data_IF_294138426155
#
_entry.id   IF_294138426155
#
_cell.length_a   1.000
_cell.length_b   1.000
_cell.length_c   1.000
_cell.angle_alpha   90.00
_cell.angle_beta   90.00
_cell.angle_gamma   90.00
#
_symmetry.space_group_name_H-M   'P 1'
#
loop_
_entity.id
_entity.type
_entity.pdbx_description
1 polymer ?
#
# COMPACT_ATOMS: atom_id res chain seq x y z
N UNK A 1 -13.67 4.96 35.05
CA UNK A 1 -12.55 5.75 34.35
C UNK A 1 -13.01 6.41 33.13
N UNK A 2 -13.00 7.61 33.34
CA UNK A 2 -13.41 8.17 32.28
C UNK A 2 -12.15 8.06 31.00
N UNK A 3 -11.99 7.97 29.77
CA UNK A 3 -11.07 7.26 29.06
C UNK A 3 -10.27 8.80 28.68
N UNK A 4 -9.47 8.91 29.54
CA UNK A 4 -8.68 10.43 29.07
C UNK A 4 -7.69 9.68 27.36
N UNK A 5 -8.34 11.09 26.54
CA UNK A 5 -8.33 10.95 25.06
C UNK A 5 -7.02 11.58 25.15
N UNK A 6 -5.83 10.91 25.18
CA UNK A 6 -4.63 11.75 25.06
C UNK A 6 -4.06 11.86 23.79
N UNK A 7 -4.39 13.66 23.76
CA UNK A 7 -4.63 14.20 22.55
C UNK A 7 -3.04 14.24 21.44
N UNK A 8 -1.93 13.33 22.31
CA UNK A 8 -1.19 13.39 21.38
C UNK A 8 -0.88 12.29 20.55
N UNK A 9 -1.74 11.42 19.90
CA UNK A 9 -1.09 9.98 19.72
C UNK A 9 -1.06 10.68 18.08
N UNK A 10 0.33 10.01 17.43
CA UNK A 10 0.63 9.87 16.15
C UNK A 10 0.19 8.82 15.10
N UNK A 11 -0.68 8.52 14.89
CA UNK A 11 -1.22 7.23 14.12
C UNK A 11 -0.43 7.56 12.90
N UNK A 12 0.57 7.12 12.18
CA UNK A 12 0.90 6.66 10.64
C UNK A 12 -0.26 5.35 10.39
N UNK A 13 -0.64 5.64 8.81
CA UNK A 13 -1.05 4.27 8.37
C UNK A 13 -0.07 4.54 6.66
N UNK A 14 0.69 3.40 6.72
CA UNK A 14 1.15 3.08 5.30
C UNK A 14 0.58 2.13 4.91
N UNK A 15 0.04 2.75 3.05
CA UNK A 15 0.12 1.67 2.07
C UNK A 15 0.78 2.15 0.91
N UNK A 16 1.12 0.36 0.74
CA UNK A 16 1.47 0.59 -1.03
C UNK A 16 0.45 -0.10 -2.00
N UNK A 17 0.01 0.59 -2.68
CA UNK A 17 -0.54 0.84 -4.17
C UNK A 17 -0.21 -0.13 -4.46
N UNK A 18 -1.30 -0.74 -5.51
CA UNK A 18 -0.90 -1.93 -6.16
C UNK A 18 0.31 -3.07 -6.00
N UNK A 19 0.09 -2.83 -4.68
CA UNK A 19 1.48 -3.81 -4.01
C UNK A 19 1.98 -5.30 -4.64
N UNK A 20 0.93 -5.88 -5.57
CA UNK A 20 0.86 -7.27 -6.00
C UNK A 20 1.45 -6.70 -7.62
N UNK A 21 1.30 -6.04 -8.09
CA UNK A 21 1.83 -5.45 -9.33
C UNK A 21 2.97 -5.07 -9.42
N UNK A 22 3.08 -4.13 -8.77
CA UNK A 22 5.21 -3.51 -8.32
C UNK A 22 5.86 -4.99 -7.67
N UNK A 23 5.31 -6.23 -6.78
CA UNK A 23 6.18 -7.07 -6.65
C UNK A 23 6.14 -7.50 -7.93
N UNK A 24 5.50 -8.27 -8.65
CA UNK A 24 5.46 -8.86 -9.96
C UNK A 24 6.45 -7.99 -11.22
N UNK A 25 6.21 -6.92 -10.57
CA UNK A 25 7.38 -5.89 -11.71
C UNK A 25 8.69 -5.65 -11.14
N UNK A 26 8.85 -5.78 -9.91
CA UNK A 26 10.04 -5.98 -9.14
C UNK A 26 10.68 -7.59 -10.24
N UNK A 27 10.38 -8.36 -9.93
CA UNK A 27 10.23 -10.04 -10.32
C UNK A 27 10.99 -9.97 -11.55
N UNK A 28 9.68 -9.51 -12.44
CA UNK A 28 9.81 -9.29 -13.92
C UNK A 28 9.99 -7.66 -14.35
N UNK A 29 11.17 -6.98 -14.87
CA UNK A 29 11.09 -5.62 -15.40
C UNK A 29 10.70 -5.44 -16.57
N UNK A 30 10.42 -6.85 -17.53
CA UNK A 30 9.87 -6.49 -18.65
C UNK A 30 8.39 -6.62 -18.66
N UNK A 31 7.52 -6.21 -17.16
CA UNK A 31 6.09 -5.84 -17.14
C UNK A 31 6.05 -4.34 -17.26
N UNK A 32 6.88 -3.94 -16.60
CA UNK A 32 7.36 -1.87 -16.31
C UNK A 32 6.50 -1.17 -17.48
N UNK A 33 6.16 -1.81 -18.50
CA UNK A 33 5.91 -0.64 -19.75
C UNK A 33 3.94 -1.59 -20.05
N UNK A 34 4.12 -2.82 -19.90
CA UNK A 34 3.12 -3.42 -20.46
C UNK A 34 1.70 -3.13 -19.46
N UNK A 35 0.34 -3.41 -20.26
CA UNK A 35 -0.96 -3.67 -19.44
C UNK A 35 -0.74 -4.86 -18.44
N UNK A 36 -0.97 -4.41 -17.25
CA UNK A 36 -0.70 -6.04 -16.49
C UNK A 36 -2.23 -5.71 -15.45
N UNK A 37 -2.75 -7.17 -15.47
CA UNK A 37 -3.87 -7.27 -14.22
C UNK A 37 -3.14 -8.46 -13.73
N UNK A 38 -3.59 -8.69 -11.89
CA UNK A 38 -3.20 -9.07 -10.98
C UNK A 38 -4.43 -9.79 -11.02
N UNK A 39 -4.87 -11.10 -10.96
CA UNK A 39 -6.50 -11.44 -10.97
C UNK A 39 -6.34 -12.82 -10.10
N UNK A 40 -7.37 -12.76 -9.00
CA UNK A 40 -7.76 -13.57 -8.13
C UNK A 40 -7.90 -15.14 -8.53
N UNK A 41 -7.83 -15.55 -10.01
CA UNK A 41 -8.11 -16.93 -10.31
C UNK A 41 -7.88 -16.97 -11.94
N UNK A 42 -7.33 -17.91 -12.37
CA UNK A 42 -7.76 -17.81 -14.33
C UNK A 42 -9.16 -18.08 -14.63
N UNK A 43 -9.81 -19.15 -13.42
CA UNK A 43 -11.47 -18.76 -13.78
C UNK A 43 -12.39 -18.01 -14.09
N UNK A 44 -12.90 -17.96 -15.12
CA UNK A 44 -13.76 -16.86 -15.49
C UNK A 44 -14.87 -15.51 -14.42
N UNK A 45 -14.96 -16.96 -13.15
CA UNK A 45 -15.61 -15.60 -12.48
C UNK A 45 -14.38 -14.95 -11.36
N UNK A 46 -13.28 -15.28 -11.96
CA UNK A 46 -12.17 -14.75 -11.19
C UNK A 46 -12.14 -12.91 -11.45
N UNK A 47 -11.44 -12.41 -10.98
CA UNK A 47 -11.58 -10.80 -10.61
C UNK A 47 -10.43 -10.03 -10.71
N UNK A 48 -10.37 -8.90 -11.33
CA UNK A 48 -8.95 -7.91 -10.72
C UNK A 48 -9.01 -7.60 -9.17
N UNK A 49 -7.48 -8.01 -8.78
CA UNK A 49 -7.29 -7.16 -8.01
C UNK A 49 -6.07 -6.45 -7.60
N UNK A 50 -5.13 -6.71 -8.41
CA UNK A 50 -4.44 -5.04 -8.53
C UNK A 50 -4.07 -5.29 -10.15
N UNK A 51 -4.04 -3.77 -10.72
CA UNK A 51 -3.93 -4.09 -12.08
C UNK A 51 -2.76 -2.10 -12.46
N UNK A 52 -2.09 -2.54 -13.38
CA UNK A 52 -1.13 -1.28 -14.03
C UNK A 52 -2.18 0.22 -14.98
N UNK A 53 -1.43 0.92 -14.80
CA UNK A 53 -1.84 2.08 -15.49
C UNK A 53 -2.47 1.72 -16.32
N UNK A 54 -1.40 1.48 -17.46
CA UNK A 54 -1.70 1.07 -18.76
C UNK A 54 -2.86 -0.08 -18.99
N UNK A 55 -3.22 -0.54 -18.27
CA UNK A 55 -4.06 -1.64 -18.30
C UNK A 55 -5.31 -0.86 -17.43
N UNK A 56 -5.65 0.32 -16.84
CA UNK A 56 -6.47 1.21 -16.47
C UNK A 56 -6.79 1.86 -17.78
N UNK A 57 -6.08 2.78 -18.69
CA UNK A 57 -6.14 3.12 -19.58
C UNK A 57 -7.02 2.34 -20.97
N UNK A 58 -7.09 1.00 -21.29
CA UNK A 58 -7.40 0.08 -21.91
C UNK A 58 -9.19 0.18 -21.04
N UNK A 59 -9.78 0.71 -19.98
CA UNK A 59 -10.86 0.62 -19.15
C UNK A 59 -11.29 -0.50 -18.43
N UNK A 60 -10.02 -1.02 -17.88
CA UNK A 60 -9.39 -2.19 -17.02
C UNK A 60 -10.24 -1.06 -15.59
N UNK A 61 -11.15 -2.46 -14.66
CA UNK A 61 -11.06 -1.69 -13.05
C UNK A 61 -10.70 -3.09 -12.34
N UNK A 62 -10.52 -2.75 -10.81
CA UNK A 62 -11.19 -3.58 -9.73
C UNK A 62 -12.16 -4.55 -8.91
N UNK A 63 -11.87 -5.79 -9.54
CA UNK A 63 -13.22 -6.28 -9.30
C UNK A 63 -13.78 -6.92 -11.07
N UNK A 64 -13.35 -6.21 -11.80
CA UNK A 64 -13.79 -6.82 -13.15
C UNK A 64 -13.51 -8.07 -13.02
N UNK A 65 -14.86 -9.05 -13.88
CA UNK A 65 -14.43 -10.38 -14.06
C UNK A 65 -13.57 -10.64 -15.43
N UNK A 66 -12.53 -11.90 -14.79
CA UNK A 66 -12.06 -12.53 -15.81
C UNK A 66 -12.21 -12.68 -17.26
N UNK A 67 -13.57 -13.00 -17.26
CA UNK A 67 -14.45 -13.53 -18.19
C UNK A 67 -14.56 -11.58 -19.38
N UNK A 68 -15.01 -10.71 -18.46
CA UNK A 68 -14.94 -9.87 -19.32
C UNK A 68 -13.50 -9.36 -19.49
N UNK A 69 -12.63 -9.21 -18.97
CA UNK A 69 -11.66 -8.57 -19.39
C UNK A 69 -10.94 -9.45 -20.77
N UNK A 70 -11.04 -10.46 -20.84
CA UNK A 70 -10.98 -11.27 -22.00
C UNK A 70 -11.26 -10.86 -23.23
N UNK A 71 -12.39 -10.61 -22.81
CA UNK A 71 -13.44 -10.07 -24.42
C UNK A 71 -13.16 -8.76 -24.80
N UNK A 72 -12.35 -7.64 -23.60
CA UNK A 72 -12.28 -6.64 -23.88
C UNK A 72 -10.82 -6.27 -24.55
N UNK A 73 -9.98 -6.60 -23.94
CA UNK A 73 -8.90 -6.67 -24.21
C UNK A 73 -7.72 -7.99 -24.28
N UNK A 74 -6.87 -8.03 -25.36
CA UNK A 74 -6.54 -8.98 -25.91
C UNK A 74 -5.10 -8.81 -26.00
N UNK A 75 -4.16 -7.58 -25.29
CA UNK A 75 -3.16 -6.64 -24.94
C UNK A 75 -2.74 -7.08 -23.19
N UNK A 76 -4.02 -7.07 -22.43
CA UNK A 76 -3.43 -7.33 -21.05
C UNK A 76 -3.05 -8.49 -20.84
N UNK A 77 -1.67 -8.59 -20.33
CA UNK A 77 -1.10 -9.81 -19.33
C UNK A 77 -1.69 -10.09 -18.07
N UNK A 78 -2.20 -11.15 -17.78
CA UNK A 78 -2.80 -11.32 -16.80
C UNK A 78 -2.22 -12.59 -16.26
N UNK A 79 -2.18 -11.99 -14.80
CA UNK A 79 -0.99 -13.01 -13.82
C UNK A 79 -1.73 -13.58 -12.57
N UNK A 80 -2.03 -14.62 -11.96
CA UNK A 80 -2.85 -15.24 -11.51
C UNK A 80 -2.11 -14.56 -9.73
N UNK A 81 -2.80 -14.33 -8.97
CA UNK A 81 -1.96 -14.14 -7.80
C UNK A 81 -0.92 -15.43 -7.23
N UNK A 82 0.01 -14.72 -6.55
CA UNK A 82 1.11 -15.14 -6.25
C UNK A 82 1.14 -14.80 -4.92
N UNK A 83 0.27 -15.82 -3.60
CA UNK A 83 0.46 -15.20 -2.40
C UNK A 83 1.55 -15.39 -1.71
N UNK A 84 2.25 -16.19 -2.03
CA UNK A 84 3.69 -16.54 -1.41
C UNK A 84 5.46 -15.20 -1.95
N UNK A 85 4.93 -14.97 -2.72
CA UNK A 85 5.59 -13.24 -2.98
C UNK A 85 5.09 -12.33 -2.14
N UNK A 86 3.60 -12.18 -2.14
CA UNK A 86 2.76 -10.81 -1.60
C UNK A 86 3.49 -10.83 0.01
N UNK A 87 3.27 -12.08 0.43
CA UNK A 87 3.44 -12.03 1.84
C UNK A 87 5.29 -11.90 2.43
N UNK A 88 6.29 -12.47 1.19
CA UNK A 88 7.47 -12.38 1.58
C UNK A 88 8.00 -10.64 1.05
N UNK A 89 7.11 -10.53 0.50
CA UNK A 89 7.36 -8.79 -0.02
C UNK A 89 6.90 -7.79 1.41
N UNK A 90 5.18 -8.23 1.96
CA UNK A 90 4.95 -8.20 3.27
C UNK A 90 5.62 -7.56 4.36
N UNK A 91 6.17 -8.91 4.33
CA UNK A 91 7.35 -8.79 5.72
C UNK A 91 9.05 -7.84 5.49
N UNK A 92 9.06 -7.78 4.58
CA UNK A 92 10.12 -7.18 4.42
C UNK A 92 9.61 -5.48 4.53
N UNK A 93 8.76 -5.32 4.12
CA UNK A 93 8.56 -4.30 4.30
C UNK A 93 7.79 -3.70 5.82
N UNK A 94 6.97 -4.89 6.61
CA UNK A 94 7.10 -4.75 8.18
C UNK A 94 8.37 -4.83 8.84
N UNK A 95 9.61 -5.41 8.30
CA UNK A 95 10.96 -5.17 8.87
C UNK A 95 11.52 -3.82 8.66
N UNK A 96 11.23 -3.31 7.55
CA UNK A 96 11.52 -1.52 7.03
C UNK A 96 10.83 -0.82 7.94
N UNK A 97 9.42 -1.20 8.37
CA UNK A 97 8.79 -0.08 8.99
C UNK A 97 8.70 -0.24 10.69
N UNK A 98 9.26 -1.61 11.11
CA UNK A 98 9.24 -1.93 12.76
C UNK A 98 10.73 -0.90 12.72
N UNK A 99 11.81 -0.51 11.90
CA UNK A 99 12.81 0.04 13.05
C UNK A 99 12.50 1.51 13.10
N UNK A 100 11.42 2.11 13.07
CA UNK A 100 10.84 3.25 13.32
C UNK A 100 10.01 3.09 14.72
N UNK A 101 9.46 2.64 15.07
CA UNK A 101 8.31 1.93 16.22
C UNK A 101 8.16 0.36 16.22
N UNK A 102 8.61 0.22 17.66
CA UNK A 102 7.84 -1.60 17.94
C UNK A 102 6.79 -1.40 17.63
N UNK A 103 5.85 -0.51 17.73
CA UNK A 103 3.98 -0.81 17.58
C UNK A 103 3.67 -0.74 16.32
N UNK A 104 3.23 -1.84 15.80
CA UNK A 104 3.60 -2.09 13.72
C UNK A 104 2.09 -3.07 14.02
N UNK A 105 1.01 -2.60 13.74
CA UNK A 105 -0.12 -3.46 13.23
C UNK A 105 -0.37 -3.66 11.71
N UNK A 106 -0.20 -4.61 11.10
CA UNK A 106 -0.67 -5.14 9.82
C UNK A 106 -2.44 -4.86 9.37
N UNK A 107 -2.01 -4.44 8.28
CA UNK A 107 -3.99 -3.61 7.52
C UNK A 107 -3.80 -4.47 6.56
N UNK A 108 -4.16 -5.67 6.38
CA UNK A 108 -4.12 -6.39 4.81
C UNK A 108 -2.22 -6.66 4.69
N UNK A 109 -2.46 -7.14 3.28
CA UNK A 109 -0.88 -7.50 2.67
C UNK A 109 -0.16 -6.36 2.31
N UNK A 110 -1.13 -4.93 2.18
CA UNK A 110 -0.44 -3.98 1.56
C UNK A 110 -0.16 -2.53 2.82
N UNK A 111 -0.72 -2.97 3.70
CA UNK A 111 -0.62 -1.86 4.32
C UNK A 111 -0.19 -1.97 6.11
N UNK A 112 -0.26 -1.11 6.74
CA UNK A 112 0.29 -1.31 8.29
C UNK A 112 -0.08 0.15 8.89
N UNK A 113 -0.38 -0.12 10.25
CA UNK A 113 -0.73 0.98 10.98
C UNK A 113 0.64 1.07 11.83
N UNK A 114 1.12 2.22 12.21
CA UNK A 114 2.47 2.35 13.10
C UNK A 114 1.93 3.35 13.85
N UNK A 115 2.13 3.22 15.16
CA UNK A 115 1.98 4.10 16.61
C UNK A 115 3.57 4.94 16.41
N UNK A 116 3.53 6.01 16.27
CA UNK A 116 4.51 7.39 15.83
C UNK A 116 4.34 7.87 17.69
N UNK A 117 3.28 7.42 18.39
CA UNK A 117 3.36 8.48 19.76
C UNK A 117 4.45 8.31 20.68
N UNK A 118 4.72 9.96 20.83
CA UNK A 118 6.16 10.38 21.85
C UNK A 118 7.44 9.91 21.29
N UNK A 119 7.23 9.74 19.70
CA UNK A 119 8.40 9.78 18.55
C UNK A 119 9.03 11.36 18.08
N UNK A 120 8.03 12.44 18.29
CA UNK A 120 8.70 13.69 18.10
C UNK A 120 9.85 14.16 18.62
N UNK A 121 10.42 13.59 19.62
CA UNK A 121 11.55 14.15 20.56
C UNK A 121 12.69 13.64 19.63
N UNK A 122 12.57 12.20 19.27
CA UNK A 122 13.40 11.31 18.80
C UNK A 122 13.98 11.76 17.16
N UNK A 123 12.42 11.42 16.50
CA UNK A 123 12.78 11.80 15.10
C UNK A 123 12.19 13.07 14.57
N UNK A 124 11.89 14.02 15.35
CA UNK A 124 11.59 15.45 15.09
C UNK A 124 10.13 15.24 14.38
N UNK A 125 9.65 16.24 13.01
CA UNK A 125 8.25 16.58 12.75
C UNK A 125 7.92 15.49 12.15
N UNK A 126 6.55 15.19 12.55
CA UNK A 126 6.21 13.86 11.55
C UNK A 126 5.88 13.81 10.21
N UNK A 127 5.60 14.87 9.30
CA UNK A 127 5.76 14.87 7.67
C UNK A 127 7.60 14.03 7.65
N UNK A 128 8.29 14.89 8.03
CA UNK A 128 10.12 14.30 7.86
C UNK A 128 9.89 13.04 8.49
N UNK A 129 9.42 12.35 9.44
CA UNK A 129 9.26 11.13 9.64
C UNK A 129 8.69 10.08 8.59
N UNK A 130 7.68 10.60 8.34
CA UNK A 130 6.82 9.94 7.35
C UNK A 130 7.42 10.01 5.84
N UNK A 131 8.38 10.84 5.43
CA UNK A 131 9.14 10.44 3.94
C UNK A 131 10.19 10.12 4.70
N UNK A 132 11.21 9.67 5.33
CA UNK A 132 11.92 9.16 5.87
C UNK A 132 11.52 7.24 5.88
N UNK A 133 10.33 7.17 6.44
CA UNK A 133 9.85 5.76 6.29
C UNK A 133 9.53 5.76 4.74
N UNK A 134 8.95 6.42 4.17
CA UNK A 134 8.63 5.49 2.68
C UNK A 134 9.79 5.57 2.00
N UNK A 135 10.88 6.37 1.90
CA UNK A 135 12.54 6.27 1.23
C UNK A 135 13.12 5.31 2.07
N UNK A 136 13.19 5.23 3.07
CA UNK A 136 13.54 3.94 3.53
C UNK A 136 13.15 2.12 3.02
N UNK A 137 11.45 2.29 2.80
CA UNK A 137 10.88 1.34 2.21
C UNK A 137 11.33 1.49 0.76
N UNK A 138 11.62 2.45 0.00
CA UNK A 138 12.21 2.43 -1.55
C UNK A 138 13.19 1.88 -1.48
N UNK A 139 14.06 2.07 -0.49
CA UNK A 139 15.52 2.00 -0.92
C UNK A 139 15.71 0.43 -0.63
N UNK A 140 15.18 -0.05 0.53
CA UNK A 140 15.32 -1.67 0.91
C UNK A 140 14.40 -2.47 0.15
N UNK A 141 13.29 -2.22 -0.57
CA UNK A 141 12.61 -3.24 -1.46
C UNK A 141 11.96 -2.66 -3.30
N UNK A 142 12.72 -1.24 -3.07
CA UNK A 142 11.97 -0.85 -4.73
C UNK A 142 10.45 -0.69 -4.66
N UNK A 143 9.85 -0.63 -3.52
CA UNK A 143 8.15 -0.21 -3.80
C UNK A 143 7.84 1.38 -3.55
N UNK A 144 6.63 1.85 -4.21
CA UNK A 144 6.58 2.86 -3.42
C UNK A 144 5.24 2.98 -2.28
N UNK A 145 5.21 3.59 -1.62
CA UNK A 145 4.05 3.81 -1.06
C UNK A 145 3.88 5.43 -0.56
N UNK A 146 2.72 5.27 0.62
CA UNK A 146 2.09 6.67 0.94
C UNK A 146 2.23 6.32 2.36
N UNK A 147 1.98 7.48 3.23
CA UNK A 147 1.59 7.58 4.31
C UNK A 147 0.79 8.55 4.63
N UNK A 148 -0.44 8.28 5.41
CA UNK A 148 -1.47 9.33 6.49
C UNK A 148 -0.78 8.82 7.81
N UNK A 149 -1.44 10.30 8.16
CA UNK A 149 -1.07 10.66 9.16
C UNK A 149 -1.97 11.27 10.04
N UNK A 150 -2.83 10.94 11.19
CA UNK A 150 -3.37 11.55 11.84
C UNK A 150 -3.58 10.95 13.82
N UNK A 151 -3.76 11.00 14.47
CA UNK A 151 -4.35 11.23 15.76
C UNK A 151 -5.30 9.82 16.22
N UNK A 152 -5.43 9.11 14.63
CA UNK A 152 -6.32 7.74 15.22
C UNK A 152 -6.23 6.83 13.74
N UNK A 153 -6.51 5.38 14.08
CA UNK A 153 -6.23 5.28 12.72
C UNK A 153 -7.37 5.18 11.88
N UNK A 154 -8.45 5.48 11.87
CA UNK A 154 -9.65 5.01 11.13
C UNK A 154 -9.23 6.53 9.78
N UNK A 155 -9.21 7.95 10.95
CA UNK A 155 -8.67 8.91 9.52
C UNK A 155 -7.41 8.81 9.11
N UNK A 156 -6.30 8.18 9.84
CA UNK A 156 -4.86 8.06 8.81
C UNK A 156 -5.14 7.13 7.60
N UNK A 157 -6.00 6.11 7.83
CA UNK A 157 -6.00 4.87 6.95
C UNK A 157 -7.34 5.52 5.46
N UNK A 158 -8.27 6.23 5.67
CA UNK A 158 -9.12 7.64 4.85
C UNK A 158 -8.40 7.86 4.14
N UNK A 159 -7.06 8.55 4.62
CA UNK A 159 -6.35 9.64 4.09
C UNK A 159 -5.58 9.16 2.55
N UNK A 160 -4.80 7.71 3.19
CA UNK A 160 -4.37 6.92 2.62
C UNK A 160 -5.30 6.12 1.06
N UNK A 161 -6.11 6.11 2.02
CA UNK A 161 -7.60 5.56 0.70
C UNK A 161 -7.93 6.96 -0.22
N UNK A 162 -8.07 7.65 0.28
CA UNK A 162 -8.80 9.28 -0.68
C UNK A 162 -7.67 9.67 -1.43
N UNK A 163 -6.49 10.26 -1.35
CA UNK A 163 -6.15 11.04 -1.55
C UNK A 163 -4.65 10.39 -2.15
N UNK A 164 -4.21 10.55 -3.56
CA UNK A 164 -2.67 10.10 -4.41
C UNK A 164 -1.51 10.38 -3.92
N UNK A 165 -1.34 11.25 -3.11
CA UNK A 165 -0.41 11.74 -2.65
C UNK A 165 0.49 11.03 -2.07
N UNK A 166 2.21 11.32 -1.73
CA UNK A 166 3.19 10.32 -0.73
C UNK A 166 2.33 10.93 0.39
N UNK A 167 2.28 11.52 1.39
CA UNK A 167 2.18 12.15 2.43
C UNK A 167 1.26 13.03 2.71
N UNK A 168 0.46 12.40 3.82
CA UNK A 168 -0.98 13.14 4.05
C UNK A 168 -1.03 13.52 6.02
N UNK A 169 -0.85 14.90 6.38
CA UNK A 169 -1.69 15.07 7.71
C UNK A 169 -2.88 15.16 7.59
N UNK A 170 -2.96 14.92 8.70
CA UNK A 170 -4.77 15.61 9.17
C UNK A 170 -4.69 16.11 10.43
N UNK A 171 -4.68 17.40 10.65
CA UNK A 171 -4.69 17.45 11.95
C UNK A 171 -6.04 17.36 12.69
N UNK A 172 -5.74 16.96 13.62
CA UNK A 172 -7.20 16.59 14.49
C UNK A 172 -8.23 18.19 14.82
N UNK A 173 -9.43 18.12 14.34
CA UNK A 173 -10.03 19.16 14.83
C UNK A 173 -10.60 18.72 16.21
#
# INVERSE_FOLDING_TARGET
MPFVFNNNQDIFHIRLKELELQAERIMDPGLKTRPVAIISSSHPNGTIVSLSPEAKEEGLFHGMKVSIVRKMSHGVQLLPYNQSLYIRVNRYVYQSVSMFTPIVEPDGVDGFYMDMSGMRAIRGHVQNTGLSIIQRIQEQTSLSGMVGISVNKLVSRIVTSVIPDTIHEVEGG
#
